data_IF_256173063795
#
_entry.id   IF_256173063795
#
_cell.length_a   1.000
_cell.length_b   1.000
_cell.length_c   1.000
_cell.angle_alpha   90.00
_cell.angle_beta   90.00
_cell.angle_gamma   90.00
#
_symmetry.space_group_name_H-M   'P 1'
#
loop_
_entity.id
_entity.type
_entity.pdbx_description
1 polymer ?
#
# COMPACT_ATOMS: atom_id res chain seq x y z
N UNK A 1 22.71 13.52 -9.21
CA UNK A 1 24.08 12.42 -8.86
C UNK A 1 23.64 11.59 -7.93
N UNK A 2 23.08 11.40 -7.02
CA UNK A 2 22.36 10.42 -6.51
C UNK A 2 21.56 8.73 -6.98
N UNK A 3 20.66 9.10 -7.88
CA UNK A 3 20.47 7.83 -8.83
C UNK A 3 21.12 7.26 -9.68
N UNK A 4 21.94 7.57 -9.86
CA UNK A 4 22.75 7.03 -10.45
C UNK A 4 23.85 5.99 -9.87
N UNK A 5 24.01 6.17 -8.14
CA UNK A 5 24.19 5.29 -6.68
C UNK A 5 23.31 3.94 -7.09
N UNK A 6 21.83 4.43 -6.79
CA UNK A 6 20.49 3.84 -6.44
C UNK A 6 20.12 2.92 -7.72
N UNK A 7 21.33 3.04 -8.95
CA UNK A 7 19.86 2.60 -9.78
C UNK A 7 18.78 2.27 -9.93
N UNK A 8 17.97 3.10 -9.52
CA UNK A 8 16.82 2.68 -9.84
C UNK A 8 15.79 3.75 -10.70
N UNK A 9 14.60 3.04 -10.87
CA UNK A 9 13.60 4.20 -11.81
C UNK A 9 12.40 3.69 -11.49
N UNK A 10 11.43 4.96 -11.60
CA UNK A 10 9.82 4.28 -11.44
C UNK A 10 9.33 4.34 -12.79
N UNK A 11 8.78 3.33 -13.64
CA UNK A 11 8.01 3.46 -14.20
C UNK A 11 6.62 4.24 -14.76
N UNK A 12 5.87 4.62 -15.77
CA UNK A 12 5.17 5.59 -15.77
C UNK A 12 3.32 4.72 -14.91
N UNK A 13 2.65 5.51 -14.02
CA UNK A 13 1.82 5.60 -13.42
C UNK A 13 1.27 4.74 -13.73
N UNK A 14 0.84 3.61 -13.54
CA UNK A 14 -0.21 2.41 -14.11
C UNK A 14 -1.58 2.71 -13.31
N UNK A 15 -2.82 2.72 -14.33
CA UNK A 15 -4.06 2.69 -13.77
C UNK A 15 -4.12 1.58 -13.04
N UNK A 16 -5.51 1.85 -12.28
CA UNK A 16 -6.05 0.47 -11.09
C UNK A 16 -6.38 -1.02 -12.56
N UNK A 17 -7.30 -0.44 -13.34
CA UNK A 17 -7.91 -0.76 -14.07
C UNK A 17 -7.27 -2.17 -15.21
N UNK A 18 -5.78 -1.41 -15.07
CA UNK A 18 -4.59 -2.65 -15.89
C UNK A 18 -3.56 -2.95 -15.12
N UNK A 19 -4.04 -3.43 -13.55
CA UNK A 19 -3.97 -4.19 -13.07
C UNK A 19 -3.61 -6.01 -13.67
N UNK A 20 -4.71 -6.17 -14.21
CA UNK A 20 -4.87 -7.35 -14.39
C UNK A 20 -4.58 -8.28 -15.73
N UNK A 21 -3.80 -6.77 -16.58
CA UNK A 21 -2.72 -7.49 -17.80
C UNK A 21 -1.74 -7.51 -17.04
N UNK A 22 -0.95 -7.51 -15.50
CA UNK A 22 0.61 -7.33 -15.32
C UNK A 22 0.06 -8.64 -14.07
N UNK A 23 -1.29 -8.86 -13.58
CA UNK A 23 -1.06 -9.75 -12.52
C UNK A 23 -0.50 -10.77 -12.38
N UNK A 24 -0.44 -11.61 -13.60
CA UNK A 24 0.55 -12.80 -13.60
C UNK A 24 1.76 -12.86 -13.44
N UNK A 25 2.76 -11.52 -13.93
CA UNK A 25 3.67 -11.43 -13.79
C UNK A 25 4.29 -10.78 -12.36
N UNK A 26 3.44 -10.97 -11.30
CA UNK A 26 3.37 -10.18 -9.73
C UNK A 26 3.01 -11.99 -8.84
N UNK A 27 2.73 -12.95 -9.43
CA UNK A 27 2.30 -13.98 -8.56
C UNK A 27 0.69 -14.14 -8.70
N UNK A 28 0.02 -13.22 -9.38
CA UNK A 28 -1.36 -13.04 -9.43
C UNK A 28 -1.89 -14.03 -10.10
N UNK A 29 -3.24 -15.08 -9.91
CA UNK A 29 -3.76 -15.45 -11.02
C UNK A 29 -5.45 -14.86 -11.26
N UNK A 30 -6.20 -15.06 -11.64
CA UNK A 30 -7.60 -15.13 -12.00
C UNK A 30 -7.97 -15.79 -11.19
N UNK A 31 -7.81 -17.10 -10.89
CA UNK A 31 -8.75 -17.69 -9.71
C UNK A 31 -8.15 -17.73 -8.33
N UNK A 32 -6.70 -16.72 -8.52
CA UNK A 32 -7.03 -16.17 -6.68
C UNK A 32 -7.64 -14.97 -6.43
N UNK A 33 -7.54 -13.99 -7.46
CA UNK A 33 -8.54 -12.84 -7.14
C UNK A 33 -10.34 -13.30 -7.52
N UNK A 34 -10.36 -14.39 -7.96
CA UNK A 34 -11.91 -14.93 -7.80
C UNK A 34 -12.29 -15.55 -6.09
N UNK A 35 -10.56 -16.25 -5.45
CA UNK A 35 -11.33 -16.43 -4.14
C UNK A 35 -11.01 -15.35 -3.39
N UNK A 36 -10.37 -14.13 -3.59
CA UNK A 36 -10.26 -13.16 -3.15
C UNK A 36 -11.68 -12.53 -2.46
N UNK A 37 -12.56 -12.60 -3.40
CA UNK A 37 -13.57 -12.13 -4.07
C UNK A 37 -14.66 -12.47 -2.88
N UNK A 38 -14.90 -13.54 -3.04
CA UNK A 38 -16.23 -14.98 -2.60
C UNK A 38 -15.32 -14.64 -0.93
N UNK A 39 -14.04 -13.78 -0.63
CA UNK A 39 -13.95 -13.70 0.96
C UNK A 39 -14.52 -12.56 1.18
N UNK A 40 -14.34 -11.45 0.28
CA UNK A 40 -15.01 -10.21 0.65
C UNK A 40 -16.54 -9.81 1.04
N UNK A 41 -17.14 -10.75 -0.13
CA UNK A 41 -18.67 -11.34 -0.45
C UNK A 41 -19.13 -12.48 0.97
N UNK A 42 -18.53 -12.56 1.43
CA UNK A 42 -18.88 -12.93 3.02
C UNK A 42 -18.94 -12.55 3.94
N UNK A 43 -18.12 -11.12 4.11
CA UNK A 43 -17.94 -10.04 5.00
C UNK A 43 -19.07 -9.00 5.32
N UNK A 44 -19.92 -9.29 5.86
CA UNK A 44 -21.26 -8.57 6.47
C UNK A 44 -20.33 -6.98 6.45
N UNK A 45 -19.33 -7.12 7.36
CA UNK A 45 -18.60 -5.58 8.00
C UNK A 45 -18.08 -4.80 6.87
N UNK A 46 -17.27 -5.55 5.75
CA UNK A 46 -17.01 -5.66 4.72
C UNK A 46 -18.12 -4.64 3.97
N UNK A 47 -19.21 -5.37 3.27
CA UNK A 47 -20.50 -4.95 2.69
C UNK A 47 -20.96 -3.97 3.77
N UNK A 48 -20.81 -3.46 4.75
CA UNK A 48 -21.80 -2.19 6.01
C UNK A 48 -20.80 -1.16 5.17
N UNK A 49 -19.48 -1.57 5.08
CA UNK A 49 -18.76 -0.45 4.96
C UNK A 49 -18.53 0.07 3.75
N UNK A 50 -18.75 -0.73 2.91
CA UNK A 50 -18.74 -0.58 1.26
C UNK A 50 -20.08 0.29 1.13
N UNK A 51 -21.21 -0.11 1.51
CA UNK A 51 -22.31 0.83 1.22
C UNK A 51 -22.47 2.64 2.18
N UNK A 52 -21.98 2.67 3.28
CA UNK A 52 -21.55 3.78 3.99
C UNK A 52 -20.58 4.10 2.44
N UNK A 53 -19.66 3.89 2.30
CA UNK A 53 -18.93 4.83 1.39
C UNK A 53 -19.65 5.21 0.19
N UNK A 54 -20.51 4.13 -0.22
CA UNK A 54 -21.76 4.30 -1.48
C UNK A 54 -22.78 5.55 -1.34
N UNK A 55 -23.37 5.09 -0.26
CA UNK A 55 -24.36 6.08 0.37
C UNK A 55 -23.41 7.38 0.95
N UNK A 56 -22.30 7.56 1.02
CA UNK A 56 -21.84 8.87 1.21
C UNK A 56 -21.84 9.18 2.35
N UNK A 57 -22.46 8.12 3.56
CA UNK A 57 -22.63 8.38 5.23
C UNK A 57 -21.83 9.18 5.86
N UNK A 58 -21.76 10.28 6.74
CA UNK A 58 -20.67 10.96 7.20
C UNK A 58 -20.50 10.27 8.61
N UNK A 59 -19.42 10.32 8.77
CA UNK A 59 -18.79 9.53 10.62
C UNK A 59 -19.91 9.95 11.58
N UNK A 60 -20.26 10.93 11.47
CA UNK A 60 -20.68 11.94 12.28
C UNK A 60 -22.71 11.05 12.44
N UNK A 61 -22.59 10.58 11.53
CA UNK A 61 -24.27 10.09 11.25
C UNK A 61 -24.30 8.24 11.69
N UNK A 62 -23.13 7.45 12.07
CA UNK A 62 -23.21 6.25 12.34
C UNK A 62 -23.17 6.02 13.71
N UNK A 63 -24.13 5.24 14.30
CA UNK A 63 -24.37 4.86 15.74
C UNK A 63 -23.90 2.99 15.58
N UNK A 64 -23.45 2.64 16.63
CA UNK A 64 -23.10 1.31 17.22
C UNK A 64 -24.64 0.62 17.26
N UNK A 65 -24.80 -0.24 16.63
CA UNK A 65 -25.85 -1.29 16.83
C UNK A 65 -27.22 -0.96 15.87
N UNK A 66 -27.05 -0.02 14.83
CA UNK A 66 -27.94 0.16 13.29
C UNK A 66 -27.63 -0.95 12.30
N UNK A 67 -28.20 -2.20 12.45
CA UNK A 67 -27.56 -2.78 12.00
C UNK A 67 -26.80 -3.04 10.92
N UNK A 68 -27.84 -1.98 9.73
CA UNK A 68 -27.74 -2.11 8.12
C UNK A 68 -26.56 -0.90 7.74
N UNK A 69 -26.19 -0.13 8.64
CA UNK A 69 -25.33 0.75 8.53
C UNK A 69 -23.82 0.97 9.29
N UNK A 70 -23.73 0.13 10.49
CA UNK A 70 -22.92 0.04 10.72
C UNK A 70 -21.20 -0.66 10.62
N UNK A 71 -20.32 -0.33 10.26
CA UNK A 71 -19.31 -0.88 9.69
C UNK A 71 -18.39 -2.26 10.07
N UNK A 72 -19.03 -2.17 11.21
CA UNK A 72 -18.26 -3.51 12.48
C UNK A 72 -16.68 -2.61 12.52
N UNK A 73 -16.01 -3.64 12.48
CA UNK A 73 -14.13 -4.04 12.13
C UNK A 73 -13.69 -3.02 11.44
N UNK A 74 -14.79 -2.16 10.37
CA UNK A 74 -14.30 -1.51 9.29
C UNK A 74 -14.31 0.42 9.95
N UNK A 75 -15.21 0.14 11.25
CA UNK A 75 -14.98 1.87 11.51
C UNK A 75 -14.15 2.55 12.07
N UNK A 76 -13.09 2.14 12.19
CA UNK A 76 -11.60 2.67 12.51
C UNK A 76 -11.21 3.27 11.28
N UNK A 77 -11.26 2.25 10.10
CA UNK A 77 -11.12 2.60 8.97
C UNK A 77 -12.05 3.45 8.16
N UNK A 78 -13.19 3.60 8.41
CA UNK A 78 -14.15 5.09 8.00
C UNK A 78 -13.57 6.00 8.68
N UNK A 79 -13.58 6.15 10.02
CA UNK A 79 -12.91 7.39 10.55
C UNK A 79 -11.92 8.26 10.48
N UNK A 80 -10.99 7.53 9.93
CA UNK A 80 -9.29 7.44 9.09
C UNK A 80 -9.55 8.39 7.40
N UNK A 81 -10.44 7.48 7.72
CA UNK A 81 -10.57 8.23 5.67
C UNK A 81 -11.48 9.23 5.73
N UNK A 82 -12.30 9.84 6.30
CA UNK A 82 -13.08 10.96 6.39
C UNK A 82 -12.28 11.73 6.58
N UNK A 83 -10.91 11.87 7.06
CA UNK A 83 -10.24 12.58 8.28
C UNK A 83 -9.07 12.87 7.09
N UNK A 84 -8.87 11.94 5.77
CA UNK A 84 -7.98 12.29 4.80
C UNK A 84 -8.88 12.65 3.65
N UNK A 85 -9.82 13.08 3.52
CA UNK A 85 -11.17 13.99 2.86
C UNK A 85 -11.36 14.73 3.39
N UNK A 86 -10.68 15.44 4.69
CA UNK A 86 -11.37 16.58 5.10
C UNK A 86 -10.41 17.30 5.41
N UNK A 87 -10.21 18.78 5.23
CA UNK A 87 -9.07 19.23 5.25
C UNK A 87 -9.49 20.99 5.58
N UNK A 88 -9.40 21.38 7.33
CA UNK A 88 -9.42 22.94 7.57
C UNK A 88 -11.15 22.63 7.66
N UNK A 89 -11.28 21.43 7.87
CA UNK A 89 -13.04 21.25 8.08
C UNK A 89 -13.89 21.43 7.17
N UNK A 90 -13.02 21.54 5.90
CA UNK A 90 -14.00 21.35 4.60
C UNK A 90 -13.58 19.89 3.75
N UNK A 91 -14.34 19.05 4.08
CA UNK A 91 -14.30 17.93 3.42
C UNK A 91 -14.83 18.18 2.11
N UNK A 92 -13.59 17.18 1.12
CA UNK A 92 -13.09 17.21 -0.60
C UNK A 92 -14.65 17.15 -0.79
N UNK A 93 -15.43 16.23 -1.08
CA UNK A 93 -16.64 16.30 -1.99
C UNK A 93 -17.54 18.13 -1.72
N UNK A 94 -17.15 18.57 -0.63
CA UNK A 94 -17.56 20.39 -0.79
C UNK A 94 -16.76 21.05 -1.81
N UNK A 95 -15.41 20.97 -2.05
CA UNK A 95 -14.67 21.47 -2.91
C UNK A 95 -14.87 20.89 -4.22
N UNK A 96 -14.91 19.53 -4.30
CA UNK A 96 -15.32 19.14 -5.94
C UNK A 96 -16.77 19.73 -6.49
N UNK A 97 -17.81 20.11 -5.68
CA UNK A 97 -19.37 20.92 -5.83
C UNK A 97 -18.60 22.01 -6.47
N UNK A 98 -17.35 22.55 -5.95
CA UNK A 98 -16.85 23.87 -6.60
C UNK A 98 -15.88 23.57 -8.00
N UNK A 99 -16.20 22.72 -8.60
CA UNK A 99 -15.12 22.57 -9.54
C UNK A 99 -13.67 22.15 -9.47
N UNK A 100 -13.29 22.43 -8.64
CA UNK A 100 -11.88 22.13 -8.22
C UNK A 100 -11.19 21.14 -8.60
N UNK A 101 -10.22 20.53 -9.11
CA UNK A 101 -9.47 19.27 -9.23
C UNK A 101 -8.55 18.95 -8.13
N UNK A 102 -8.63 17.03 -8.07
CA UNK A 102 -8.30 16.65 -6.84
C UNK A 102 -6.57 17.07 -6.20
N UNK A 103 -6.25 17.22 -8.00
CA UNK A 103 -4.49 18.10 -7.21
C UNK A 103 -4.83 18.97 -6.84
N UNK A 104 -5.42 20.29 -7.04
CA UNK A 104 -5.46 21.64 -6.76
C UNK A 104 -5.75 21.45 -5.07
N UNK A 105 -6.42 20.00 -4.78
CA UNK A 105 -6.69 20.31 -2.87
C UNK A 105 -5.68 19.98 -1.71
N UNK A 106 -5.53 20.79 -0.96
CA UNK A 106 -4.15 21.22 0.15
C UNK A 106 -4.13 19.55 1.11
N UNK A 107 -2.57 19.23 1.05
CA UNK A 107 -2.13 18.21 1.35
C UNK A 107 -2.75 17.99 3.12
N UNK A 108 -3.09 17.01 3.60
CA UNK A 108 -3.92 15.90 4.67
C UNK A 108 -3.25 17.56 6.44
N UNK A 109 -3.53 17.42 7.14
CA UNK A 109 -3.27 18.38 8.07
C UNK A 109 -2.20 18.39 8.64
N UNK A 110 -1.76 16.57 8.99
CA UNK A 110 -0.65 16.01 9.44
C UNK A 110 -0.62 14.71 8.71
N UNK A 111 0.35 14.26 7.97
CA UNK A 111 1.17 12.83 7.74
C UNK A 111 0.70 11.77 8.01
N UNK A 112 0.26 11.95 9.51
CA UNK A 112 0.13 10.54 10.01
C UNK A 112 -1.23 10.44 10.33
N UNK A 113 -2.02 10.99 9.82
CA UNK A 113 -3.54 11.21 9.22
C UNK A 113 -3.43 9.60 8.46
N UNK A 114 -3.40 10.39 6.71
CA UNK A 114 -3.16 9.23 5.71
C UNK A 114 -2.25 7.66 6.09
N UNK A 115 -1.04 7.63 6.93
CA UNK A 115 -0.48 6.81 7.07
C UNK A 115 -0.91 5.83 8.12
N UNK A 116 -2.04 6.52 9.47
CA UNK A 116 -3.36 5.56 9.98
C UNK A 116 -4.17 5.01 9.19
N UNK A 117 -4.71 5.64 8.53
CA UNK A 117 -6.12 5.43 7.67
C UNK A 117 -5.21 4.19 6.60
N UNK A 118 -4.16 4.41 5.97
CA UNK A 118 -3.49 3.03 5.45
C UNK A 118 -3.56 2.04 6.08
N UNK A 119 -2.65 1.72 7.14
CA UNK A 119 -2.42 0.69 8.01
C UNK A 119 -3.82 -0.31 8.55
N UNK A 120 -4.76 0.73 9.19
CA UNK A 120 -5.89 0.47 9.84
C UNK A 120 -6.57 -0.17 8.38
N UNK A 121 -6.82 0.41 7.29
CA UNK A 121 -8.01 -0.48 6.60
C UNK A 121 -6.93 -1.57 5.90
N UNK A 122 -5.85 -1.57 5.55
CA UNK A 122 -4.79 -2.85 5.07
C UNK A 122 -4.90 -3.99 6.42
N UNK A 123 -5.05 -3.52 7.78
CA UNK A 123 -5.02 -4.33 8.87
C UNK A 123 -6.41 -5.45 8.68
N UNK A 124 -7.74 -4.20 8.65
CA UNK A 124 -8.74 -5.07 8.45
C UNK A 124 -9.18 -5.96 7.31
N UNK A 125 -8.24 -5.71 6.57
CA UNK A 125 -8.24 -6.45 4.67
C UNK A 125 -7.85 -7.33 5.11
N UNK A 126 -6.49 -8.07 5.98
CA UNK A 126 -5.69 -8.68 6.01
C UNK A 126 -6.48 -9.95 6.90
N UNK A 127 -7.19 -9.09 7.96
CA UNK A 127 -7.94 -10.21 8.89
C UNK A 127 -9.42 -10.88 8.42
N UNK A 128 -9.46 -10.61 7.36
CA UNK A 128 -10.61 -11.41 6.19
C UNK A 128 -9.94 -12.50 5.92
N UNK A 129 -8.31 -12.70 6.13
CA UNK A 129 -8.12 -13.79 5.60
C UNK A 129 -7.56 -15.11 6.93
N UNK A 130 -8.56 -15.80 7.24
CA UNK A 130 -8.08 -16.58 8.39
C UNK A 130 -6.85 -16.87 8.18
N UNK A 131 -6.53 -17.48 9.37
CA UNK A 131 -5.16 -18.14 9.68
C UNK A 131 -4.00 -17.50 9.33
N UNK A 132 -3.87 -16.37 8.83
CA UNK A 132 -2.62 -15.69 8.16
C UNK A 132 -1.33 -15.21 8.94
N UNK A 133 -1.60 -15.00 10.34
CA UNK A 133 -0.30 -15.12 11.41
C UNK A 133 -0.22 -13.94 10.69
N UNK A 134 -0.90 -12.91 9.87
CA UNK A 134 0.33 -11.50 9.15
C UNK A 134 -0.62 -10.63 9.98
N UNK A 135 0.42 -9.32 10.22
CA UNK A 135 -0.44 -8.23 10.81
C UNK A 135 0.74 -6.73 10.41
N UNK A 136 -0.08 -5.94 10.31
CA UNK A 136 0.54 -3.87 10.20
C UNK A 136 1.21 -4.10 11.23
N UNK A 137 2.33 -3.34 11.53
CA UNK A 137 2.60 -2.72 12.44
C UNK A 137 2.76 -1.55 12.45
N UNK A 138 2.88 -0.15 13.05
CA UNK A 138 2.81 0.92 12.64
C UNK A 138 4.64 1.36 13.46
N UNK A 139 5.62 0.62 13.13
CA UNK A 139 7.03 0.52 13.88
C UNK A 139 7.49 1.57 12.82
N UNK A 140 8.36 2.46 13.43
CA UNK A 140 8.96 3.22 12.54
C UNK A 140 10.25 2.30 12.19
N UNK A 141 10.64 2.06 11.61
CA UNK A 141 11.70 1.21 10.71
C UNK A 141 12.65 1.84 10.17
N UNK A 142 14.01 2.35 10.68
CA UNK A 142 14.84 2.71 9.89
C UNK A 142 16.15 1.92 9.12
N UNK A 143 16.44 2.19 8.26
CA UNK A 143 16.74 1.58 7.10
C UNK A 143 18.06 2.47 6.80
N UNK A 144 19.31 1.78 6.99
CA UNK A 144 19.98 2.37 6.80
C UNK A 144 21.29 1.61 5.51
N UNK A 145 21.15 1.80 4.33
CA UNK A 145 22.07 1.22 3.08
C UNK A 145 23.77 2.09 2.86
N UNK A 146 24.15 1.02 3.32
CA UNK A 146 25.59 1.09 3.46
C UNK A 146 25.90 0.48 1.72
N UNK A 147 26.99 1.57 1.39
CA UNK A 147 27.66 1.45 -0.21
C UNK A 147 29.31 1.06 0.11
N UNK A 148 29.90 0.44 -0.75
CA UNK A 148 31.17 0.12 -0.84
C UNK A 148 32.07 1.27 -0.72
N UNK A 149 31.87 2.61 -1.37
CA UNK A 149 32.29 3.40 -1.47
C UNK A 149 31.94 4.33 -0.19
N UNK A 150 31.84 3.59 0.81
CA UNK A 150 31.66 4.44 2.23
C UNK A 150 30.46 5.29 2.16
N UNK A 151 29.35 5.38 1.16
CA UNK A 151 28.19 5.55 1.15
C UNK A 151 26.83 5.29 2.14
N UNK A 152 26.65 6.15 2.99
CA UNK A 152 25.65 5.75 3.66
C UNK A 152 24.41 6.22 2.74
N UNK A 153 22.94 5.87 3.01
CA UNK A 153 21.75 6.27 2.39
C UNK A 153 20.39 5.83 4.01
N UNK A 154 20.07 6.70 4.62
CA UNK A 154 18.55 6.46 5.56
C UNK A 154 17.37 6.60 4.69
N UNK A 155 16.65 5.53 5.03
CA UNK A 155 14.79 5.12 4.61
C UNK A 155 14.53 5.37 6.28
N UNK A 156 13.30 6.25 6.71
CA UNK A 156 12.74 5.51 7.40
C UNK A 156 11.29 5.12 6.72
N UNK A 157 10.16 4.30 6.74
CA UNK A 157 9.56 3.35 6.48
C UNK A 157 8.50 3.52 7.90
N UNK A 158 6.70 4.12 7.49
CA UNK A 158 6.35 4.59 9.04
C UNK A 158 5.00 3.10 8.78
N UNK A 159 5.73 1.97 8.96
CA UNK A 159 4.91 0.91 9.12
C UNK A 159 5.46 -0.40 8.10
N UNK A 160 4.94 -1.51 8.54
CA UNK A 160 5.11 -2.88 7.92
C UNK A 160 4.49 -4.47 8.33
N UNK A 161 4.40 -5.02 7.44
CA UNK A 161 3.44 -6.73 7.43
C UNK A 161 4.64 -7.35 7.94
N UNK A 162 4.55 -7.82 8.91
CA UNK A 162 4.88 -8.55 9.66
C UNK A 162 4.37 -10.10 9.99
N UNK A 163 5.10 -10.95 10.50
CA UNK A 163 3.75 -12.13 10.89
C UNK A 163 3.72 -11.95 12.37
N UNK A 164 3.47 -12.25 13.07
CA UNK A 164 2.98 -12.14 14.68
C UNK A 164 3.93 -13.00 15.73
N UNK A 165 4.43 -14.07 15.06
CA UNK A 165 5.44 -14.59 15.68
C UNK A 165 6.98 -13.93 15.00
N UNK A 166 7.24 -13.30 14.00
CA UNK A 166 8.73 -12.81 13.64
C UNK A 166 8.47 -11.41 13.61
N UNK A 167 9.89 -10.73 14.10
CA UNK A 167 10.28 -9.77 13.97
C UNK A 167 10.44 -9.19 12.15
N UNK A 168 10.34 -10.18 11.48
CA UNK A 168 10.91 -9.88 9.96
C UNK A 168 9.82 -9.19 8.67
N UNK A 169 9.71 -8.53 8.55
CA UNK A 169 8.47 -8.00 7.73
C UNK A 169 8.84 -8.32 5.87
N UNK A 170 7.66 -8.80 5.66
CA UNK A 170 7.76 -8.96 4.07
C UNK A 170 6.85 -7.71 3.14
N UNK A 171 6.30 -7.01 3.26
CA UNK A 171 5.46 -5.97 2.72
C UNK A 171 5.97 -5.04 4.03
N UNK A 172 5.79 -3.63 3.04
CA UNK A 172 6.16 -2.74 4.14
C UNK A 172 5.54 -1.10 3.45
N UNK A 173 5.33 -0.45 3.67
CA UNK A 173 4.77 1.00 3.45
C UNK A 173 5.99 2.08 2.87
N UNK A 174 5.62 2.65 1.79
CA UNK A 174 6.14 4.05 1.45
C UNK A 174 5.52 5.33 1.98
N UNK A 175 5.98 6.30 1.72
CA UNK A 175 5.36 7.92 2.34
C UNK A 175 4.78 8.27 0.81
N UNK A 176 4.01 8.93 0.40
CA UNK A 176 3.68 9.66 -1.07
C UNK A 176 3.10 10.87 -0.40
N UNK A 177 3.70 11.89 -1.19
CA UNK A 177 3.45 13.27 -1.12
C UNK A 177 4.15 13.38 -2.72
N UNK A 178 3.12 13.53 -3.71
CA UNK A 178 3.42 13.94 -5.04
C UNK A 178 4.74 13.36 -5.76
N UNK A 179 5.13 12.97 -6.97
CA UNK A 179 5.64 12.34 -7.62
C UNK A 179 7.16 13.20 -7.26
N UNK A 180 7.88 13.04 -6.37
CA UNK A 180 9.11 13.54 -5.81
C UNK A 180 10.42 12.39 -6.02
N UNK A 181 11.44 12.64 -6.66
CA UNK A 181 12.84 12.26 -6.76
C UNK A 181 13.53 11.56 -5.29
N UNK A 182 13.01 12.16 -4.28
CA UNK A 182 12.88 11.88 -3.42
C UNK A 182 12.30 10.33 -2.43
N UNK A 183 10.92 10.65 -3.12
CA UNK A 183 10.27 9.55 -2.76
C UNK A 183 10.55 8.10 -3.23
N UNK A 184 11.15 8.24 -4.54
CA UNK A 184 11.65 7.36 -5.18
C UNK A 184 13.09 6.99 -4.59
N UNK A 185 14.19 7.28 -4.07
CA UNK A 185 14.62 7.32 -3.45
C UNK A 185 14.40 6.62 -2.08
N UNK A 186 13.76 6.97 -1.33
CA UNK A 186 12.98 6.45 0.01
C UNK A 186 12.49 4.99 -0.19
N UNK A 187 11.65 4.81 -1.46
CA UNK A 187 11.22 4.00 -1.79
C UNK A 187 12.17 2.52 -2.37
N UNK A 188 13.34 3.16 -2.84
CA UNK A 188 14.09 2.56 -3.42
C UNK A 188 15.31 1.74 -2.44
N UNK A 189 15.30 2.21 -1.42
CA UNK A 189 16.58 2.33 -0.22
C UNK A 189 15.69 0.99 1.04
N UNK A 190 14.54 0.91 1.07
CA UNK A 190 13.92 0.31 1.62
C UNK A 190 13.59 -0.63 1.53
N UNK A 191 13.78 -1.62 -0.21
CA UNK A 191 14.13 -2.59 -1.11
C UNK A 191 15.68 -2.87 -0.60
N UNK A 192 16.65 -2.01 -1.34
CA UNK A 192 18.16 -2.24 -1.48
C UNK A 192 18.29 -3.12 -0.19
N UNK A 193 17.91 -2.13 1.08
CA UNK A 193 17.91 -3.38 2.69
C UNK A 193 17.40 -5.06 2.55
N UNK A 194 16.14 -5.37 1.76
CA UNK A 194 16.16 -6.80 2.22
C UNK A 194 17.33 -7.53 0.94
N UNK A 195 17.21 -8.75 1.26
CA UNK A 195 17.78 -9.96 0.21
C UNK A 195 16.88 -10.21 -0.65
N UNK A 196 17.07 -10.14 -2.09
CA UNK A 196 16.58 -10.89 -3.09
C UNK A 196 15.32 -11.72 -3.25
N UNK A 197 15.76 -12.62 -2.20
CA UNK A 197 15.26 -14.27 -1.64
C UNK A 197 13.85 -13.87 -1.02
N UNK A 198 14.18 -12.87 0.04
CA UNK A 198 12.74 -12.64 0.25
C UNK A 198 11.20 -11.87 -0.35
N UNK A 199 11.82 -11.53 -1.49
CA UNK A 199 10.28 -11.33 -2.20
C UNK A 199 9.32 -12.42 -2.74
N UNK A 200 8.35 -12.16 -2.78
CA UNK A 200 7.25 -13.44 -2.89
C UNK A 200 6.25 -13.30 -4.23
N UNK A 201 6.74 -11.78 -4.59
CA UNK A 201 6.14 -11.41 -5.93
C UNK A 201 6.64 -11.49 -7.08
N UNK A 202 6.97 -12.66 -7.49
CA UNK A 202 8.39 -12.99 -8.89
C UNK A 202 9.74 -12.26 -8.57
N UNK A 203 10.35 -11.98 -7.70
CA UNK A 203 11.11 -11.00 -7.23
C UNK A 203 11.04 -9.19 -7.25
N UNK A 204 9.85 -9.44 -6.95
CA UNK A 204 9.13 -8.43 -6.72
C UNK A 204 8.99 -8.13 -4.92
N UNK A 205 8.92 -7.04 -4.73
CA UNK A 205 8.67 -6.54 -3.30
C UNK A 205 7.23 -5.88 -3.19
N UNK A 206 6.36 -5.84 -2.80
CA UNK A 206 5.39 -4.79 -2.75
C UNK A 206 5.29 -3.60 -1.51
N UNK A 207 5.11 -2.05 -2.07
CA UNK A 207 4.99 -1.20 -1.41
C UNK A 207 3.58 -0.83 -1.46
N UNK A 208 3.20 -0.23 -0.28
CA UNK A 208 1.91 0.47 -0.10
C UNK A 208 1.74 1.71 0.27
N UNK A 209 1.64 3.03 -0.40
CA UNK A 209 1.62 3.84 -0.04
C UNK A 209 0.36 4.85 -0.31
N UNK A 210 -0.13 5.80 0.58
CA UNK A 210 -1.27 7.03 0.64
C UNK A 210 -0.69 7.95 0.27
N UNK A 211 -1.79 8.88 -0.51
CA UNK A 211 -1.49 10.41 -0.61
C UNK A 211 -2.94 10.88 -0.61
N UNK A 212 -2.84 11.45 0.82
CA UNK A 212 -4.42 11.93 0.88
C UNK A 212 -5.47 10.86 0.85
N UNK A 213 -6.71 10.73 0.26
CA UNK A 213 -7.83 9.52 -0.13
C UNK A 213 -7.44 8.69 -1.37
N UNK A 214 -6.04 8.80 -1.85
CA UNK A 214 -5.41 8.00 -3.15
C UNK A 214 -4.83 6.84 -2.41
N UNK A 215 -4.93 5.70 -3.24
CA UNK A 215 -3.98 4.75 -2.58
C UNK A 215 -3.33 4.24 -4.22
N UNK A 216 -1.81 3.64 -3.52
CA UNK A 216 -0.85 3.57 -4.51
C UNK A 216 -0.47 2.07 -3.82
N UNK A 217 0.19 1.55 -4.90
CA UNK A 217 0.86 0.05 -4.69
C UNK A 217 1.94 0.23 -5.76
N UNK A 218 3.09 -0.03 -5.21
CA UNK A 218 4.09 -0.15 -6.24
C UNK A 218 5.22 -1.92 -5.91
N UNK A 219 5.11 -2.11 -6.86
CA UNK A 219 6.02 -3.50 -6.81
C UNK A 219 7.02 -3.12 -7.47
N UNK A 220 8.24 -3.37 -6.62
CA UNK A 220 9.47 -3.18 -6.75
C UNK A 220 10.31 -4.31 -7.24
N UNK A 221 10.88 -4.57 -8.15
CA UNK A 221 11.86 -5.85 -8.48
C UNK A 221 13.47 -5.53 -8.21
N UNK A 222 13.29 -6.50 -7.43
CA UNK A 222 14.87 -6.56 -6.88
C UNK A 222 15.66 -7.84 -7.11
N UNK A 223 16.55 -7.85 -7.56
CA UNK A 223 17.29 -8.95 -8.87
C UNK A 223 18.36 -9.08 -7.75
N UNK A 224 19.46 -10.06 -7.99
CA UNK A 224 20.21 -10.76 -7.43
C UNK A 224 21.29 -10.17 -8.11
N UNK A 225 21.92 -10.35 -9.01
CA UNK A 225 22.52 -9.21 -9.67
C UNK A 225 22.94 -7.58 -9.09
N UNK A 226 21.56 -6.96 -8.85
CA UNK A 226 22.01 -5.77 -8.28
C UNK A 226 22.07 -5.48 -6.70
N UNK A 227 21.25 -6.64 -6.12
CA UNK A 227 21.72 -6.75 -4.71
C UNK A 227 23.34 -7.39 -4.58
N UNK A 228 24.13 -8.05 -5.29
CA UNK A 228 25.72 -7.83 -5.66
C UNK A 228 26.26 -7.18 -6.10
N UNK A 229 25.32 -5.67 -6.81
CA UNK A 229 26.26 -4.67 -7.29
C UNK A 229 26.13 -4.00 -6.24
N UNK A 230 24.97 -3.76 -4.78
CA UNK A 230 25.01 -2.77 -3.92
C UNK A 230 25.98 -3.48 -2.62
N UNK A 231 26.14 -4.94 -2.50
CA UNK A 231 26.95 -5.43 -1.28
C UNK A 231 28.00 -5.34 -2.16
N UNK A 232 28.47 -5.80 -3.38
CA UNK A 232 29.90 -6.38 -3.29
C UNK A 232 31.04 -5.37 -4.76
N UNK A 233 29.73 -4.25 -5.01
CA UNK A 233 30.64 -3.73 -6.03
C UNK A 233 30.54 -4.25 -7.89
N UNK A 234 30.17 -5.45 -7.55
CA UNK A 234 29.71 -6.29 -8.77
C UNK A 234 29.34 -5.49 -10.05
N UNK A 235 30.01 -5.69 -11.20
CA UNK A 235 29.35 -4.97 -12.26
C UNK A 235 27.92 -5.34 -12.92
N UNK A 236 26.96 -4.62 -12.76
CA UNK A 236 25.79 -5.23 -13.48
C UNK A 236 25.20 -4.05 -14.34
N UNK A 237 24.11 -4.31 -15.27
CA UNK A 237 23.47 -3.77 -16.17
C UNK A 237 21.86 -4.00 -15.44
N UNK A 238 21.54 -4.32 -14.47
CA UNK A 238 20.46 -4.36 -14.10
C UNK A 238 20.13 -2.56 -13.28
N UNK A 239 18.92 -2.50 -12.81
CA UNK A 239 18.29 -1.35 -12.07
C UNK A 239 16.75 -1.73 -11.62
N UNK A 240 16.72 -1.27 -10.27
CA UNK A 240 16.15 -1.33 -9.71
C UNK A 240 14.61 -0.94 -10.10
N UNK A 241 13.43 -1.61 -10.74
CA UNK A 241 12.23 -1.33 -11.14
C UNK A 241 11.09 -0.85 -10.40
N UNK A 242 10.59 0.38 -10.04
CA UNK A 242 9.39 0.71 -9.39
C UNK A 242 8.03 0.41 -10.32
N UNK A 243 7.26 -0.53 -10.26
CA UNK A 243 5.97 -0.45 -11.41
C UNK A 243 4.83 0.22 -10.01
N UNK A 244 4.26 1.04 -10.25
CA UNK A 244 3.05 1.64 -9.58
C UNK A 244 2.00 1.83 -10.22
N UNK A 245 0.69 1.00 -9.73
CA UNK A 245 -0.47 1.15 -9.59
C UNK A 245 -1.40 2.10 -8.59
N UNK A 246 -2.05 3.28 -9.45
CA UNK A 246 -3.11 3.95 -9.00
C UNK A 246 -3.65 5.43 -9.38
N UNK A 247 -3.87 5.97 -8.97
CA UNK A 247 -4.89 5.78 -7.89
C UNK A 247 -5.94 5.47 -7.61
N UNK A 248 -6.15 5.01 -6.00
CA UNK A 248 -7.32 3.75 -5.96
C UNK A 248 -7.55 5.00 -5.12
N UNK A 249 -8.81 5.68 -5.38
CA UNK A 249 -9.90 6.77 -4.66
C UNK A 249 -10.46 5.85 -3.83
N UNK A 250 -10.31 6.12 -2.28
CA UNK A 250 -11.32 5.61 -1.40
C UNK A 250 -12.49 6.15 -1.10
N UNK A 251 -12.53 7.43 -1.91
CA UNK A 251 -13.82 7.82 -1.60
C UNK A 251 -15.25 6.96 -2.99
N UNK A 252 -14.52 5.74 -3.59
CA UNK A 252 -14.82 5.53 -5.13
C UNK A 252 -15.11 4.18 -4.17
N UNK A 253 -16.53 3.47 -4.18
CA UNK A 253 -16.28 2.09 -3.79
C UNK A 253 -16.26 1.11 -4.83
N UNK A 254 -16.31 1.47 -6.01
CA UNK A 254 -15.67 0.65 -7.12
C UNK A 254 -14.11 0.13 -7.42
N UNK A 255 -13.39 1.10 -6.61
CA UNK A 255 -12.05 1.50 -6.46
C UNK A 255 -11.87 0.16 -4.97
N UNK A 256 -12.61 1.04 -3.91
CA UNK A 256 -12.31 0.44 -2.94
C UNK A 256 -12.26 -1.16 -2.85
N UNK A 257 -13.34 -1.83 -3.28
CA UNK A 257 -13.53 -3.24 -3.46
C UNK A 257 -12.53 -3.59 -4.45
N UNK A 258 -11.93 -3.38 -5.47
CA UNK A 258 -10.60 -3.60 -6.51
C UNK A 258 -9.39 -3.36 -5.70
N UNK A 259 -9.36 -2.62 -4.91
CA UNK A 259 -8.45 -2.42 -4.02
C UNK A 259 -8.16 -3.43 -3.08
N UNK A 260 -9.51 -4.22 -2.13
CA UNK A 260 -9.07 -5.07 -1.30
C UNK A 260 -8.95 -6.38 -1.56
N UNK A 261 -9.79 -6.61 -3.46
CA UNK A 261 -9.48 -7.93 -4.31
C UNK A 261 -8.00 -8.06 -3.86
N UNK A 262 -7.36 -6.88 -4.66
CA UNK A 262 -6.00 -7.01 -4.61
C UNK A 262 -4.90 -7.11 -3.33
N UNK A 263 -5.28 -6.24 -2.49
CA UNK A 263 -5.07 -6.53 -1.56
C UNK A 263 -5.02 -8.03 -0.57
N UNK A 264 -6.52 -8.41 -0.44
CA UNK A 264 -6.49 -10.38 0.32
C UNK A 264 -5.84 -11.12 -0.78
N UNK A 265 -5.55 -10.71 -2.37
CA UNK A 265 -4.75 -11.89 -2.74
C UNK A 265 -3.52 -11.88 -2.60
N UNK A 266 -3.12 -10.58 -2.54
CA UNK A 266 -1.57 -9.92 -1.67
C UNK A 266 -1.27 -10.63 -0.64
N UNK A 267 -2.12 -10.97 0.52
CA UNK A 267 -1.80 -11.40 1.53
C UNK A 267 -2.54 -12.99 1.67
N UNK A 268 -3.35 -13.54 0.79
CA UNK A 268 -3.11 -15.35 0.46
C UNK A 268 -1.55 -15.06 -0.25
N UNK A 269 -1.18 -14.81 -0.85
CA UNK A 269 0.12 -15.08 -1.80
C UNK A 269 1.01 -15.08 -0.75
N UNK A 270 1.38 -14.09 -0.02
CA UNK A 270 2.05 -13.88 1.70
C UNK A 270 2.27 -15.45 2.57
N UNK A 271 0.47 -15.47 3.09
CA UNK A 271 0.34 -16.63 3.86
C UNK A 271 0.97 -17.94 3.09
N UNK A 272 0.47 -18.47 1.52
CA UNK A 272 0.90 -19.43 1.38
C UNK A 272 2.55 -19.48 1.30
N UNK A 273 3.65 -18.52 1.16
CA UNK A 273 4.71 -18.22 1.10
C UNK A 273 5.62 -18.15 2.33
N UNK A 274 4.58 -18.26 3.47
CA UNK A 274 5.14 -18.64 4.61
C UNK A 274 4.87 -20.30 5.33
N UNK A 275 3.94 -20.78 4.39
CA UNK A 275 3.94 -22.59 4.57
C UNK A 275 4.63 -23.40 3.97
N UNK A 276 5.50 -22.54 2.85
CA UNK A 276 6.61 -23.36 2.06
C UNK A 276 7.72 -23.19 3.37
#
# INVERSE_FOLDING_TARGET
MQYLMMRSYSLPLIPPFQFGATMRKLSFSPDLMRQADGILEKSRDWANYISVVEKEIPVARLREGESDLWPGAFMAAKRLQEQTCTVEGVHDRARRARYRKVEEFSDAEDEATPHAALLVLLQEITHMVEGTGLEWVLNKTHFVADFENGRQYNAYCDGALRRTSDLSSKLSKGMRARKSRTIITQEACEIVMKHPQSSIFKDHFLLSSQDRHQIFLTFARFRQKLFEYYKDGAYTNEFLSLKTFGPWDTENPLRLVHLAKVITSAIMIAKAALHV
#
